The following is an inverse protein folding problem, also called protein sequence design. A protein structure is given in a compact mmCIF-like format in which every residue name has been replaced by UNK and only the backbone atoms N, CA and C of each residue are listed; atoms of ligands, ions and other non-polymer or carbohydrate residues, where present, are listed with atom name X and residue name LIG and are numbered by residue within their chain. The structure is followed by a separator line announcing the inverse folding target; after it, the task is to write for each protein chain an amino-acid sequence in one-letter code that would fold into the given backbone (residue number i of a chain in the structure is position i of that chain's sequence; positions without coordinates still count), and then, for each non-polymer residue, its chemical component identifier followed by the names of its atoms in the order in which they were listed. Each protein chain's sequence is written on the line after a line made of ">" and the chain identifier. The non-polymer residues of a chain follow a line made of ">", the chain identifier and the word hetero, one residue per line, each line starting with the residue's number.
data_IF_423148267874
#
_entry.id   IF_423148267874
#
_cell.length_a   1.000
_cell.length_b   1.000
_cell.length_c   1.000
_cell.angle_alpha   90.00
_cell.angle_beta   90.00
_cell.angle_gamma   90.00
#
_symmetry.space_group_name_H-M   'P 1'
#
loop_
_entity.id
_entity.type
_entity.pdbx_description
1 polymer ?
#
# COMPACT_ATOMS: atom_id res chain seq x y z
N UNK A 1 5.85 20.80 0.86
CA UNK A 1 5.09 18.93 1.23
C UNK A 1 3.85 18.96 0.94
N UNK A 2 3.53 18.36 -0.22
CA UNK A 2 1.91 17.88 -0.19
C UNK A 2 1.79 17.04 0.99
N UNK A 3 0.32 16.87 0.48
CA UNK A 3 -0.11 15.38 1.78
C UNK A 3 0.16 14.35 1.64
N UNK A 4 0.41 14.11 0.16
CA UNK A 4 1.23 12.45 -0.29
C UNK A 4 2.39 12.37 0.20
N UNK A 5 3.59 13.79 -0.02
CA UNK A 5 5.05 13.47 0.45
C UNK A 5 5.37 13.80 2.03
N UNK A 6 4.42 14.08 2.77
CA UNK A 6 4.39 13.53 3.97
C UNK A 6 3.21 12.20 4.49
N UNK A 7 2.70 11.45 3.87
CA UNK A 7 2.05 10.66 4.07
C UNK A 7 3.49 9.33 3.88
N UNK A 8 4.40 9.96 2.24
CA UNK A 8 5.51 8.73 2.24
C UNK A 8 6.55 8.92 3.18
N UNK A 9 7.12 10.13 3.30
CA UNK A 9 7.83 10.37 5.05
C UNK A 9 7.52 9.51 6.24
N UNK A 10 6.17 9.43 6.40
CA UNK A 10 5.81 9.34 7.49
C UNK A 10 6.16 7.47 7.63
N UNK A 11 5.50 6.81 6.69
CA UNK A 11 5.71 5.22 6.63
C UNK A 11 7.00 4.96 6.38
N UNK A 12 8.18 5.72 5.31
CA UNK A 12 9.69 5.52 5.41
C UNK A 12 9.95 5.47 6.66
N UNK A 13 9.26 6.25 8.00
CA UNK A 13 10.39 6.55 9.23
C UNK A 13 9.63 6.04 10.22
N UNK A 14 8.68 5.24 10.02
CA UNK A 14 7.64 4.42 10.91
C UNK A 14 7.01 3.12 10.00
N UNK A 15 7.29 2.18 9.39
CA UNK A 15 6.81 1.41 8.66
C UNK A 15 6.12 0.22 9.25
N UNK A 16 6.45 0.53 10.58
CA UNK A 16 5.27 -0.58 11.85
C UNK A 16 3.93 -0.69 12.40
N UNK A 17 4.05 0.93 12.07
CA UNK A 17 2.79 1.62 12.38
C UNK A 17 1.97 2.70 11.42
N UNK A 18 2.07 1.71 9.97
CA UNK A 18 1.28 2.08 8.65
C UNK A 18 -0.20 1.31 8.89
N UNK A 19 -1.71 2.25 8.23
CA UNK A 19 -2.82 1.79 8.01
C UNK A 19 -2.93 1.16 7.05
N UNK A 20 -3.70 0.34 6.79
CA UNK A 20 -4.15 -0.30 5.46
C UNK A 20 -4.70 0.76 4.35
N UNK A 21 -5.56 1.77 4.82
CA UNK A 21 -6.07 2.97 4.08
C UNK A 21 -4.68 4.07 3.66
N UNK A 22 -3.64 3.81 4.37
CA UNK A 22 -2.31 4.63 4.41
C UNK A 22 -1.79 4.13 3.35
N UNK A 23 -0.94 2.78 2.77
CA UNK A 23 -0.88 1.84 1.70
C UNK A 23 -1.95 2.66 0.51
N UNK A 24 -3.63 1.91 0.99
CA UNK A 24 -4.17 1.95 -0.41
C UNK A 24 -3.78 3.48 -1.09
N UNK A 25 -4.39 4.76 -0.09
CA UNK A 25 -3.76 5.90 -0.77
C UNK A 25 -2.59 5.98 -1.43
N UNK A 26 -1.67 5.40 -1.04
CA UNK A 26 -0.47 5.65 -1.65
C UNK A 26 -0.41 5.12 -3.17
N UNK A 27 -0.83 3.82 -3.14
CA UNK A 27 -0.84 2.87 -4.46
C UNK A 27 -2.05 3.51 -5.36
N UNK A 28 -3.40 3.72 -4.93
CA UNK A 28 -4.10 4.53 -5.57
C UNK A 28 -3.59 5.98 -6.26
N UNK A 29 -2.60 6.69 -5.73
CA UNK A 29 -2.28 7.97 -6.08
C UNK A 29 -0.77 7.18 -7.28
N UNK A 30 -0.51 6.35 -7.19
CA UNK A 30 0.55 6.02 -8.26
C UNK A 30 0.01 4.94 -9.23
N UNK A 31 -1.15 5.30 -9.93
CA UNK A 31 -1.77 4.44 -10.67
C UNK A 31 -2.24 3.07 -10.29
N UNK A 32 -2.01 2.38 -9.20
CA UNK A 32 -2.66 1.50 -9.24
C UNK A 32 -4.12 1.19 -8.97
N UNK A 33 -4.52 0.43 -9.94
CA UNK A 33 -6.04 0.00 -9.93
C UNK A 33 -6.08 -1.24 -8.88
N UNK A 34 -7.38 -1.15 -7.82
CA UNK A 34 -7.55 -2.09 -6.89
C UNK A 34 -8.94 -3.08 -7.25
N UNK A 35 -8.44 -4.42 -6.99
CA UNK A 35 -9.34 -5.22 -7.18
C UNK A 35 -9.02 -6.08 -5.85
N UNK A 36 -10.52 -6.35 -5.24
CA UNK A 36 -11.00 -7.44 -4.39
C UNK A 36 -11.78 -8.38 -4.99
N UNK A 37 -11.55 -9.83 -5.09
CA UNK A 37 -12.01 -10.68 -4.96
C UNK A 37 -13.04 -10.98 -4.59
N UNK A 38 -14.47 -11.04 -5.25
CA UNK A 38 -15.95 -11.60 -4.83
C UNK A 38 -16.22 -12.20 -3.52
N UNK A 39 -15.35 -13.41 -2.86
CA UNK A 39 -15.91 -13.94 -2.04
C UNK A 39 -15.50 -13.53 -0.56
N UNK A 40 -15.48 -12.44 -0.25
CA UNK A 40 -14.81 -11.89 0.83
C UNK A 40 -13.65 -12.16 1.32
N UNK A 41 -12.66 -12.27 0.12
CA UNK A 41 -11.18 -11.94 1.03
C UNK A 41 -10.71 -10.71 1.55
N UNK A 42 -9.54 -10.87 2.76
CA UNK A 42 -9.64 -9.85 3.20
C UNK A 42 -8.17 -9.15 2.43
N UNK A 43 -8.00 -10.07 1.55
CA UNK A 43 -6.51 -9.30 0.93
C UNK A 43 -7.19 -8.54 -0.43
N UNK A 44 -6.56 -7.72 -0.72
CA UNK A 44 -6.73 -6.34 -1.85
C UNK A 44 -5.26 -6.76 -2.76
N UNK A 45 -5.62 -6.55 -3.92
CA UNK A 45 -4.85 -7.16 -5.07
C UNK A 45 -4.37 -5.50 -5.58
N UNK A 46 -3.56 -4.63 -6.05
CA UNK A 46 -3.50 -3.75 -6.87
C UNK A 46 -2.58 -3.57 -8.00
N UNK A 47 -3.03 -3.24 -8.94
CA UNK A 47 -2.25 -3.68 -10.35
C UNK A 47 -1.88 -2.37 -11.20
N UNK A 48 -0.82 -2.17 -11.76
CA UNK A 48 -0.59 -1.20 -12.55
C UNK A 48 0.15 -1.59 -13.90
N UNK A 49 -0.22 -1.24 -15.23
CA UNK A 49 0.26 -1.45 -16.69
C UNK A 49 2.01 -2.19 -16.59
N UNK A 50 2.74 -2.83 -16.88
CA UNK A 50 3.85 -2.60 -16.61
C UNK A 50 4.87 -3.17 -15.02
N UNK A 51 3.88 -3.12 -13.80
CA UNK A 51 4.56 -3.73 -12.60
C UNK A 51 3.38 -5.09 -12.26
N UNK A 52 4.25 -5.38 -11.34
CA UNK A 52 4.36 -6.60 -10.57
C UNK A 52 2.81 -5.86 -9.78
N UNK A 53 1.68 -7.26 -9.44
CA UNK A 53 0.61 -7.28 -8.70
C UNK A 53 1.00 -7.14 -6.95
N UNK A 54 0.69 -6.56 -6.62
CA UNK A 54 1.10 -5.89 -5.24
C UNK A 54 -0.44 -5.95 -4.25
N UNK A 55 0.16 -7.87 -3.38
CA UNK A 55 -1.38 -7.84 -2.58
C UNK A 55 -0.96 -7.84 -1.36
N UNK A 56 -1.82 -6.80 -0.52
CA UNK A 56 -1.90 -6.56 0.73
C UNK A 56 -3.32 -7.14 2.03
N UNK A 57 -3.20 -7.43 2.86
CA UNK A 57 -4.28 -7.82 3.45
C UNK A 57 -4.60 -6.10 4.32
N UNK A 58 -5.72 -6.42 3.84
CA UNK A 58 -7.01 -5.99 4.88
C UNK A 58 -6.60 -6.44 6.53
N UNK A 59 -5.83 -5.56 6.94
CA UNK A 59 -6.32 -6.18 8.55
C UNK A 59 -5.76 -4.86 9.48
N UNK A 60 -6.28 -4.97 10.60
CA UNK A 60 -6.68 -3.66 11.70
C UNK A 60 -5.71 -3.85 12.78
N UNK A 61 -5.19 -3.42 13.34
CA UNK A 61 -5.39 -1.45 13.06
C UNK A 61 -4.21 -1.17 12.20
N UNK A 62 -2.88 -2.30 12.29
CA UNK A 62 -1.70 -2.15 10.98
C UNK A 62 -1.45 -3.54 10.43
N UNK A 63 -1.11 -2.90 9.31
CA UNK A 63 -0.19 -4.08 8.72
C UNK A 63 1.08 -4.04 8.80
N UNK A 64 1.63 -6.06 8.16
CA UNK A 64 2.94 -6.15 8.66
C UNK A 64 3.97 -5.26 7.91
N UNK A 65 5.11 -4.70 8.46
CA UNK A 65 6.79 -4.21 7.79
C UNK A 65 6.34 -4.55 6.52
N UNK A 66 6.22 -5.98 6.37
CA UNK A 66 6.71 -6.67 4.63
C UNK A 66 5.83 -6.06 3.59
N UNK A 67 4.88 -6.05 3.99
CA UNK A 67 3.87 -5.38 3.00
C UNK A 67 4.29 -3.97 3.03
N UNK A 68 4.58 -3.05 4.25
CA UNK A 68 4.62 -1.56 3.32
C UNK A 68 6.40 -1.36 2.53
N UNK A 69 7.51 -2.08 3.05
CA UNK A 69 8.73 -2.32 2.64
C UNK A 69 8.78 -2.93 1.40
N UNK A 70 7.55 -4.23 0.73
CA UNK A 70 7.57 -4.05 -0.87
C UNK A 70 6.85 -2.82 -1.18
N UNK A 71 6.08 -2.42 -0.58
CA UNK A 71 5.32 -0.98 -1.60
C UNK A 71 6.11 -0.01 -1.44
N UNK A 72 7.13 0.68 -0.76
CA UNK A 72 8.46 1.54 -0.88
C UNK A 72 9.17 1.22 -1.69
N UNK A 73 9.41 -0.37 -1.59
CA UNK A 73 10.71 -0.75 -2.97
C UNK A 73 10.09 -0.86 -4.81
N UNK A 74 9.00 -1.04 -4.81
CA UNK A 74 8.31 -1.16 -5.83
C UNK A 74 8.10 0.49 -6.12
N UNK A 75 7.58 1.42 -5.44
CA UNK A 75 7.35 2.66 -5.73
C UNK A 75 8.99 3.66 -5.79
N UNK A 76 9.97 2.57 -5.68
CA UNK A 76 11.30 3.11 -5.95
C UNK A 76 11.36 4.46 -4.93
N UNK A 77 10.54 4.79 -3.70
CA UNK A 77 10.66 5.46 -2.72
C UNK A 77 11.72 5.73 -1.75
#
# INVERSE_FOLDING_TARGET
>A
MSKLEKLLQRIKNNPKSVRFEELDKILLNADYERAQPRSGSSHYTYRKEGKNPITIPHRKPYIHEVYVQKVIDELSL
#
